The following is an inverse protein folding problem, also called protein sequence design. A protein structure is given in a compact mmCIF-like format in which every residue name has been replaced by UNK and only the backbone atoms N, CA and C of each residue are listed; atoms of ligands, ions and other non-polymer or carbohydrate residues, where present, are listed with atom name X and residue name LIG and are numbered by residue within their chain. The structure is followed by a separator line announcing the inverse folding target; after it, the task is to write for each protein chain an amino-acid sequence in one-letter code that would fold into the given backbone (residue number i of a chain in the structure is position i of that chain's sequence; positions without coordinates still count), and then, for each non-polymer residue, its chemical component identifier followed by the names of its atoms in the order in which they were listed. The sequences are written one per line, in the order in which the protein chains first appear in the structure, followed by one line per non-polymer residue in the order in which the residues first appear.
data_IF_748624263364
#
_entry.id   IF_748624263364
#
_cell.length_a   1.000
_cell.length_b   1.000
_cell.length_c   1.000
_cell.angle_alpha   90.00
_cell.angle_beta   90.00
_cell.angle_gamma   90.00
#
_symmetry.space_group_name_H-M   'P 1'
#
loop_
_entity.id
_entity.type
_entity.pdbx_description
1 polymer ?
#
# COMPACT_ATOMS: atom_id res chain seq x y z
N UNK A 1 -3.33 -24.78 12.23
CA UNK A 1 -3.07 -24.28 13.76
C UNK A 1 -1.93 -23.17 13.22
N UNK A 2 -2.21 -21.89 14.28
CA UNK A 2 -1.26 -21.17 13.91
C UNK A 2 -0.50 -21.59 15.48
N UNK A 3 0.89 -22.16 14.97
CA UNK A 3 1.80 -22.44 15.37
C UNK A 3 2.83 -21.54 16.54
N UNK A 4 2.16 -20.18 17.02
CA UNK A 4 2.93 -19.73 17.80
C UNK A 4 1.85 -19.50 18.93
N UNK A 5 0.60 -19.61 18.62
CA UNK A 5 -0.39 -19.53 19.56
C UNK A 5 -0.86 -21.03 19.55
N UNK A 6 -1.18 -21.82 19.03
CA UNK A 6 -2.06 -23.01 19.36
C UNK A 6 -3.73 -22.78 18.76
N UNK A 7 -3.73 -22.10 18.13
CA UNK A 7 -4.63 -21.60 17.77
C UNK A 7 -5.50 -22.89 16.61
N UNK A 8 -6.56 -22.28 16.36
CA UNK A 8 -7.39 -22.57 15.44
C UNK A 8 -7.36 -21.58 14.60
N UNK A 9 -6.94 -21.57 13.12
CA UNK A 9 -7.21 -20.74 12.25
C UNK A 9 -8.46 -19.79 12.42
N UNK A 10 -9.30 -20.63 12.68
CA UNK A 10 -11.09 -20.28 12.62
C UNK A 10 -10.85 -19.65 14.00
N UNK A 11 -10.43 -19.74 14.96
CA UNK A 11 -10.56 -19.19 16.79
C UNK A 11 -9.59 -17.53 16.53
N UNK A 12 -8.25 -17.62 15.82
CA UNK A 12 -7.54 -16.63 15.23
C UNK A 12 -8.34 -15.68 14.57
N UNK A 13 -8.76 -15.90 13.52
CA UNK A 13 -9.25 -15.03 12.77
C UNK A 13 -10.87 -14.29 13.37
N UNK A 14 -11.26 -15.03 14.09
CA UNK A 14 -12.72 -15.00 14.74
C UNK A 14 -11.84 -13.84 16.04
N UNK A 15 -10.88 -13.99 16.27
CA UNK A 15 -10.68 -12.70 17.80
C UNK A 15 -9.79 -11.30 16.99
N UNK A 16 -9.41 -11.41 15.91
CA UNK A 16 -8.75 -10.10 15.54
C UNK A 16 -9.92 -9.69 14.27
N UNK A 17 -10.98 -10.29 14.25
CA UNK A 17 -12.16 -9.23 13.01
C UNK A 17 -11.66 -9.60 11.48
N UNK A 18 -10.53 -10.46 11.52
CA UNK A 18 -10.78 -11.17 10.15
C UNK A 18 -11.20 -12.02 9.34
N UNK A 19 -11.36 -11.71 7.95
CA UNK A 19 -12.15 -12.89 7.12
C UNK A 19 -10.71 -13.99 7.03
N UNK A 20 -11.47 -15.41 7.25
CA UNK A 20 -10.55 -16.55 7.05
C UNK A 20 -9.66 -16.56 5.36
N UNK A 21 -10.19 -16.04 4.36
CA UNK A 21 -10.53 -15.55 3.24
C UNK A 21 -9.30 -14.44 2.89
N UNK A 22 -9.44 -13.49 3.72
CA UNK A 22 -8.39 -12.81 3.59
C UNK A 22 -7.28 -12.96 4.35
N UNK A 23 -7.40 -13.81 5.34
CA UNK A 23 -5.78 -14.43 5.99
C UNK A 23 -5.54 -15.38 5.14
N UNK A 24 -5.78 -16.27 4.40
CA UNK A 24 -5.22 -17.20 3.15
C UNK A 24 -4.48 -16.32 2.27
N UNK A 25 -5.45 -15.33 1.71
CA UNK A 25 -5.16 -14.43 0.20
C UNK A 25 -4.58 -13.34 1.08
N UNK A 26 -3.13 -12.81 1.50
CA UNK A 26 -3.04 -11.56 1.49
C UNK A 26 -3.02 -10.84 0.60
N UNK A 27 -2.73 -10.18 1.00
CA UNK A 27 -2.58 -8.63 -0.33
C UNK A 27 -1.51 -8.70 -0.89
N UNK A 28 -1.05 -9.25 -2.40
CA UNK A 28 0.14 -8.95 -3.06
C UNK A 28 0.57 -7.66 -3.44
N UNK A 29 1.47 -7.07 -3.22
CA UNK A 29 1.96 -6.07 -3.52
C UNK A 29 2.24 -6.00 -5.24
N UNK A 30 1.36 -5.31 -5.88
CA UNK A 30 1.84 -5.67 -7.63
C UNK A 30 3.37 -4.61 -7.93
N UNK A 31 3.43 -5.07 -8.48
CA UNK A 31 4.96 -4.36 -9.69
C UNK A 31 4.71 -3.23 -9.84
N UNK A 32 3.54 -2.99 -10.16
CA UNK A 32 3.01 -1.16 -10.00
C UNK A 32 2.76 -0.81 -9.21
N UNK A 33 2.67 -1.04 -8.06
CA UNK A 33 2.53 -0.47 -6.47
C UNK A 33 3.89 -0.45 -6.26
N UNK A 34 4.84 -1.13 -6.45
CA UNK A 34 6.00 -1.21 -5.61
C UNK A 34 7.08 -0.12 -6.80
N UNK A 35 6.92 -0.18 -7.78
CA UNK A 35 7.50 0.86 -8.82
C UNK A 35 7.18 2.42 -8.48
N UNK A 36 5.64 2.91 -8.68
CA UNK A 36 4.50 3.58 -7.99
C UNK A 36 4.84 4.09 -6.68
N UNK A 37 4.92 3.16 -6.10
CA UNK A 37 5.72 3.38 -4.40
C UNK A 37 7.00 4.37 -3.99
N UNK A 38 7.71 4.11 -5.14
CA UNK A 38 9.37 3.96 -5.24
C UNK A 38 9.28 5.65 -5.51
N UNK A 39 8.64 5.54 -6.79
CA UNK A 39 8.61 6.83 -7.75
C UNK A 39 8.01 8.42 -6.44
N UNK A 40 6.97 8.16 -5.81
CA UNK A 40 6.50 8.84 -4.85
C UNK A 40 7.51 9.12 -3.97
N UNK A 41 7.95 8.17 -3.04
CA UNK A 41 9.20 8.20 -2.03
C UNK A 41 9.86 9.43 -3.06
N UNK A 42 11.23 8.73 -4.11
CA UNK A 42 11.59 9.50 -4.42
C UNK A 42 11.55 11.48 -4.56
N UNK A 43 10.38 11.03 -5.35
CA UNK A 43 9.77 12.62 -5.81
C UNK A 43 9.80 13.27 -4.21
N UNK A 44 8.76 12.80 -3.59
CA UNK A 44 8.94 13.63 -2.13
C UNK A 44 9.89 13.77 -1.35
N UNK A 45 11.16 13.23 -1.84
CA UNK A 45 12.33 13.21 -0.81
C UNK A 45 13.24 14.45 -1.55
N UNK A 46 13.03 14.83 -3.20
CA UNK A 46 13.85 16.07 -3.96
C UNK A 46 12.70 16.53 -3.40
N UNK A 47 11.50 16.77 -3.92
CA UNK A 47 10.78 18.11 -3.70
C UNK A 47 9.66 18.02 -2.24
N UNK A 48 10.37 18.19 -0.98
CA UNK A 48 10.01 18.34 0.25
C UNK A 48 8.24 19.29 -0.11
N UNK A 49 8.30 20.19 -0.29
CA UNK A 49 7.52 21.32 -0.37
C UNK A 49 6.45 21.07 -1.48
N UNK A 50 6.23 19.75 -2.38
CA UNK A 50 5.38 19.44 -3.18
C UNK A 50 4.01 18.19 -2.42
N UNK A 51 3.05 18.68 -2.08
CA UNK A 51 1.56 18.02 -1.47
C UNK A 51 1.88 16.94 -2.89
N UNK A 52 0.56 15.95 -2.78
CA UNK A 52 0.15 14.72 -3.22
C UNK A 52 -0.12 14.72 -4.39
N UNK A 53 -0.61 16.45 -4.55
CA UNK A 53 -1.15 16.69 -6.19
C UNK A 53 -0.42 16.79 -7.27
N UNK A 54 1.14 17.71 -6.75
CA UNK A 54 1.74 18.15 -7.52
C UNK A 54 2.95 17.10 -8.04
N UNK A 55 2.82 16.08 -6.65
CA UNK A 55 3.36 14.80 -7.47
C UNK A 55 2.81 13.56 -7.88
N UNK A 56 1.24 14.01 -8.03
CA UNK A 56 0.74 13.25 -9.14
C UNK A 56 0.90 13.56 -10.52
N UNK A 57 0.71 14.95 -10.83
CA UNK A 57 0.72 15.80 -11.75
C UNK A 57 2.45 15.54 -12.43
N UNK A 58 3.14 15.84 -11.92
CA UNK A 58 4.69 14.95 -12.20
C UNK A 58 4.41 13.36 -12.61
N UNK A 59 4.31 12.69 -11.54
CA UNK A 59 4.38 11.18 -12.37
C UNK A 59 3.14 10.97 -13.43
N UNK A 60 2.33 11.67 -13.62
CA UNK A 60 1.15 11.49 -14.84
C UNK A 60 1.61 11.14 -16.46
N UNK A 61 2.84 11.39 -16.48
CA UNK A 61 3.20 11.09 -17.65
C UNK A 61 4.11 9.36 -17.64
N UNK A 62 4.66 9.16 -16.72
CA UNK A 62 5.46 7.38 -16.45
C UNK A 62 4.20 6.76 -16.31
N UNK A 63 3.04 7.40 -15.36
CA UNK A 63 2.10 6.64 -14.26
C UNK A 63 0.71 6.83 -15.30
N UNK A 64 0.18 7.08 -16.25
CA UNK A 64 -0.77 7.17 -17.19
C UNK A 64 -2.15 6.14 -16.23
N UNK A 65 -3.10 6.63 -15.92
CA UNK A 65 -4.87 6.36 -15.21
C UNK A 65 -4.38 6.24 -13.86
N UNK A 66 -3.41 6.56 -13.39
CA UNK A 66 -2.81 7.13 -11.82
C UNK A 66 -3.69 7.88 -11.61
N UNK A 67 -4.74 7.55 -10.25
CA UNK A 67 -5.48 8.87 -9.75
C UNK A 67 -4.81 9.28 -8.64
N UNK A 68 -4.91 10.80 -8.60
CA UNK A 68 -4.47 11.54 -7.26
C UNK A 68 -4.89 10.75 -5.67
N UNK A 69 -6.09 10.24 -5.58
CA UNK A 69 -6.43 9.69 -4.50
C UNK A 69 -5.67 8.49 -3.90
N UNK A 70 -4.87 7.73 -5.12
CA UNK A 70 -4.18 6.42 -4.89
C UNK A 70 -2.73 7.15 -4.60
N UNK A 71 -1.94 7.87 -4.88
CA UNK A 71 -1.03 8.34 -4.54
C UNK A 71 -1.51 8.91 -3.01
N UNK A 72 -2.29 9.72 -2.71
CA UNK A 72 -2.94 9.78 -1.65
C UNK A 72 -2.58 8.61 -0.32
N UNK A 73 -3.13 7.46 -0.96
CA UNK A 73 -3.64 6.21 -0.46
C UNK A 73 -1.96 5.79 -0.54
N UNK A 74 -0.73 5.74 -1.27
CA UNK A 74 0.34 5.02 -1.06
C UNK A 74 1.39 5.67 -0.32
N UNK A 75 1.07 7.20 -0.19
CA UNK A 75 1.59 7.98 0.62
C UNK A 75 1.34 7.64 1.95
N UNK A 76 0.34 7.32 2.76
CA UNK A 76 0.00 7.06 4.00
C UNK A 76 0.40 5.72 3.98
N UNK A 77 0.52 4.89 3.37
CA UNK A 77 0.87 3.32 3.93
C UNK A 77 2.36 3.03 3.98
N UNK A 78 2.87 3.95 3.25
CA UNK A 78 4.04 3.79 3.44
C UNK A 78 5.37 5.33 3.80
N UNK A 79 5.00 4.99 5.01
CA UNK A 79 5.28 6.64 5.10
C UNK A 79 6.96 6.80 4.95
N UNK A 80 7.55 7.45 4.53
CA UNK A 80 8.97 7.83 4.53
C UNK A 80 10.19 8.26 5.79
#
# INVERSE_FOLDING_TARGET
MIEQHHLSERHACRLVGLSRDSYRHPPQPSELNATLGEQIRQTALVRRRFGYRRIHDMLRQQFPGVNHKRIYRMRLANPS
#
